data_IF_842140738826
#
_entry.id   IF_842140738826
#
_cell.length_a   1.000
_cell.length_b   1.000
_cell.length_c   1.000
_cell.angle_alpha   90.00
_cell.angle_beta   90.00
_cell.angle_gamma   90.00
#
_symmetry.space_group_name_H-M   'P 1'
#
loop_
_entity.id
_entity.type
_entity.pdbx_description
1 polymer ?
#
# COMPACT_ATOMS: atom_id res chain seq x y z
N UNK A 1 -7.14 5.13 -3.03
CA UNK A 1 -5.66 4.85 -2.17
C UNK A 1 -4.62 5.90 -2.85
N UNK A 2 -4.39 6.28 -3.80
CA UNK A 2 -3.32 7.18 -4.23
C UNK A 2 -3.18 8.55 -3.30
N UNK A 3 -4.57 9.51 -3.59
CA UNK A 3 -4.70 10.70 -3.38
C UNK A 3 -5.12 10.58 -1.79
N UNK A 4 -5.35 9.59 -0.99
CA UNK A 4 -6.20 9.97 0.28
C UNK A 4 -4.71 9.91 0.91
N UNK A 5 -3.48 8.57 0.50
CA UNK A 5 -2.20 8.20 1.02
C UNK A 5 -1.32 9.88 0.52
N UNK A 6 -1.49 10.45 -0.72
CA UNK A 6 -1.00 11.70 -0.41
C UNK A 6 -1.60 12.84 0.41
N UNK A 7 -2.72 12.68 0.26
CA UNK A 7 -3.00 13.70 1.49
C UNK A 7 -2.52 13.63 2.70
N UNK A 8 -2.86 12.27 3.07
CA UNK A 8 -2.70 11.97 4.63
C UNK A 8 -1.08 12.03 4.67
N UNK A 9 -0.28 11.67 3.80
CA UNK A 9 1.59 12.04 4.30
C UNK A 9 1.63 13.24 3.57
N UNK A 10 0.95 14.78 3.27
CA UNK A 10 1.64 16.08 3.34
C UNK A 10 1.96 16.05 1.78
N UNK A 11 0.96 15.38 1.51
CA UNK A 11 1.62 15.75 -0.55
C UNK A 11 3.02 15.03 -0.60
N UNK A 12 3.33 13.95 0.19
CA UNK A 12 5.02 13.60 0.18
C UNK A 12 5.12 11.99 -0.74
N UNK A 13 3.66 11.53 -0.52
CA UNK A 13 3.75 9.91 -0.55
C UNK A 13 2.70 9.36 -1.30
N UNK A 14 3.28 9.22 -3.00
CA UNK A 14 2.75 8.24 -3.32
C UNK A 14 2.68 6.87 -3.60
N UNK A 15 1.96 6.05 -3.25
CA UNK A 15 1.96 4.39 -3.11
C UNK A 15 2.30 3.73 -4.57
N UNK A 16 2.97 3.15 -4.43
CA UNK A 16 3.88 2.11 -6.00
C UNK A 16 2.79 1.53 -6.24
N UNK A 17 3.13 0.42 -7.02
CA UNK A 17 2.37 -0.51 -7.88
C UNK A 17 2.23 -1.74 -7.08
N UNK A 18 3.03 -2.18 -6.93
CA UNK A 18 3.02 -3.57 -5.97
C UNK A 18 2.36 -3.34 -4.46
N UNK A 19 2.34 -2.12 -3.91
CA UNK A 19 2.26 -1.78 -2.88
C UNK A 19 0.34 -2.02 -3.09
N UNK A 20 -0.27 -1.03 -4.18
CA UNK A 20 -1.41 -1.10 -4.59
C UNK A 20 -2.28 -2.62 -4.91
N UNK A 21 -1.30 -3.31 -5.71
CA UNK A 21 -1.83 -4.56 -5.71
C UNK A 21 -2.27 -5.55 -4.68
N UNK A 22 -0.97 -5.03 -3.93
CA UNK A 22 -0.52 -6.22 -2.71
C UNK A 22 -2.32 -5.52 -1.65
N UNK A 23 -2.62 -4.63 -1.71
CA UNK A 23 -3.69 -4.05 -1.29
C UNK A 23 -4.83 -4.41 -1.67
N UNK A 24 -4.89 -4.37 -3.33
CA UNK A 24 -6.34 -5.21 -4.00
C UNK A 24 -6.32 -6.56 -3.33
N UNK A 25 -5.45 -7.40 -3.04
CA UNK A 25 -5.21 -8.93 -2.66
C UNK A 25 -6.07 -8.80 -1.56
N UNK A 26 -5.71 -8.34 -0.51
CA UNK A 26 -6.09 -7.48 1.02
C UNK A 26 -7.85 -7.70 1.07
N UNK A 27 -8.09 -6.85 0.28
CA UNK A 27 -8.97 -6.34 0.28
C UNK A 27 -10.01 -7.32 -0.83
N UNK A 28 -9.20 -8.03 -1.22
CA UNK A 28 -10.47 -9.31 -1.89
C UNK A 28 -10.29 -10.79 -0.59
N UNK A 29 -9.80 -10.48 0.05
CA UNK A 29 -9.72 -11.74 1.25
C UNK A 29 -8.55 -12.81 0.45
N UNK A 30 -7.59 -12.18 -0.18
CA UNK A 30 -6.60 -13.13 -0.47
C UNK A 30 -5.35 -12.83 -0.26
N UNK A 31 -4.48 -13.60 0.63
CA UNK A 31 -3.24 -13.69 0.50
C UNK A 31 -2.32 -13.10 -0.14
N UNK A 32 -1.05 -12.66 -0.15
CA UNK A 32 -0.23 -11.57 -0.99
C UNK A 32 1.09 -12.05 -0.23
N UNK A 33 2.31 -12.53 -1.56
CA UNK A 33 3.52 -12.30 -0.81
C UNK A 33 3.98 -11.50 -1.56
N UNK A 34 4.82 -10.75 -1.00
CA UNK A 34 5.48 -9.17 -1.77
C UNK A 34 7.10 -9.77 -1.30
N UNK A 35 7.81 -9.50 -2.26
CA UNK A 35 9.41 -9.60 -1.94
C UNK A 35 10.46 -8.48 -2.43
N UNK A 36 10.29 -7.47 -1.04
CA UNK A 36 10.86 -6.54 -1.64
C UNK A 36 11.81 -5.90 -0.61
N UNK A 37 13.06 -5.52 -0.75
CA UNK A 37 14.11 -4.76 -0.53
C UNK A 37 13.39 -4.07 1.24
N UNK A 38 14.61 -4.21 2.54
CA UNK A 38 13.83 -3.18 3.65
C UNK A 38 13.84 -1.87 2.99
N UNK A 39 13.05 -0.79 4.21
CA UNK A 39 13.14 0.78 2.90
C UNK A 39 12.50 0.79 2.00
N UNK A 40 11.54 -1.02 1.27
CA UNK A 40 10.44 -0.41 0.14
C UNK A 40 9.76 0.05 0.53
N UNK A 41 9.38 0.53 1.64
CA UNK A 41 8.01 1.36 2.52
C UNK A 41 6.67 0.27 2.36
N UNK A 42 7.12 -1.77 2.69
CA UNK A 42 5.99 -2.62 2.37
C UNK A 42 4.87 -2.24 3.12
N UNK A 43 5.01 -1.75 4.31
CA UNK A 43 4.22 -1.20 5.72
C UNK A 43 3.14 -0.34 5.08
N UNK A 44 3.47 0.57 3.78
CA UNK A 44 2.50 0.94 2.81
C UNK A 44 1.20 -0.18 2.63
N UNK A 45 1.59 -1.68 1.94
CA UNK A 45 0.76 -2.32 1.42
C UNK A 45 -0.31 -3.35 3.08
N UNK A 46 -0.01 -2.65 4.16
CA UNK A 46 -1.05 -3.27 5.22
C UNK A 46 -1.70 -2.20 5.62
N UNK A 47 -1.12 -0.62 5.38
CA UNK A 47 -1.72 0.50 5.86
C UNK A 47 -2.57 1.09 5.00
N UNK A 48 -2.92 0.63 3.77
CA UNK A 48 -3.66 1.01 2.26
C UNK A 48 -4.98 0.63 2.52
N UNK A 49 -5.40 -1.17 2.59
CA UNK A 49 -6.50 -1.97 2.92
C UNK A 49 -6.80 -1.65 4.11
N UNK A 50 -6.49 -1.14 5.33
CA UNK A 50 -7.05 -0.38 6.44
C UNK A 50 -7.67 0.74 6.51
N UNK A 51 -6.95 1.64 5.74
CA UNK A 51 -7.80 2.92 5.35
C UNK A 51 -9.04 2.86 4.51
N UNK A 52 -9.26 1.57 3.89
CA UNK A 52 -10.23 1.56 3.05
C UNK A 52 -11.26 0.89 3.08
#
# INVERSE_FOLDING_TARGET
ACVIIYILTVMAIVPREFQLQASLAILNGKDSIITAGTGSSKTLCIIIPLLL
#
